data_IF_186754642094
#
_entry.id   IF_186754642094
#
_cell.length_a   1.000
_cell.length_b   1.000
_cell.length_c   1.000
_cell.angle_alpha   90.00
_cell.angle_beta   90.00
_cell.angle_gamma   90.00
#
_symmetry.space_group_name_H-M   'P 1'
#
loop_
_entity.id
_entity.type
_entity.pdbx_description
1 polymer ?
#
# COMPACT_ATOMS: atom_id res chain seq x y z
N UNK A 1 -35.08 -60.59 -19.22
CA UNK A 1 -33.71 -59.28 -19.10
C UNK A 1 -35.15 -58.33 -19.65
N UNK A 2 -34.97 -57.43 -18.17
CA UNK A 2 -35.82 -56.05 -18.53
C UNK A 2 -35.93 -55.04 -16.71
N UNK A 3 -35.61 -54.01 -16.93
CA UNK A 3 -35.98 -52.96 -16.36
C UNK A 3 -35.09 -52.93 -15.05
N UNK A 4 -34.78 -51.91 -14.56
CA UNK A 4 -34.90 -50.83 -13.79
C UNK A 4 -33.98 -49.17 -14.15
N UNK A 5 -34.20 -48.34 -14.02
CA UNK A 5 -33.64 -47.04 -14.50
C UNK A 5 -33.33 -46.16 -13.38
N UNK A 6 -32.44 -45.22 -13.46
CA UNK A 6 -32.42 -44.29 -12.89
C UNK A 6 -32.00 -43.81 -11.31
N UNK A 7 -31.00 -43.54 -11.18
CA UNK A 7 -31.11 -42.25 -9.70
C UNK A 7 -29.70 -41.15 -10.22
N UNK A 8 -30.42 -40.05 -11.25
CA UNK A 8 -29.07 -39.12 -11.04
C UNK A 8 -28.89 -38.36 -9.97
N UNK A 9 -27.91 -38.98 -9.64
CA UNK A 9 -27.42 -37.33 -8.22
C UNK A 9 -27.28 -36.27 -9.04
N UNK A 10 -28.01 -35.42 -9.28
CA UNK A 10 -27.64 -34.20 -9.28
C UNK A 10 -27.73 -33.49 -7.85
N UNK A 11 -25.65 -33.66 -7.57
CA UNK A 11 -25.57 -32.59 -6.12
C UNK A 11 -25.13 -31.05 -6.97
N UNK A 12 -25.51 -30.31 -6.33
CA UNK A 12 -25.57 -29.23 -6.54
C UNK A 12 -24.27 -28.24 -6.29
N UNK A 13 -24.23 -27.49 -7.49
CA UNK A 13 -23.09 -26.49 -7.58
C UNK A 13 -22.98 -25.78 -6.11
N UNK A 14 -22.39 -26.17 -5.44
CA UNK A 14 -21.82 -25.39 -4.28
C UNK A 14 -20.79 -24.03 -4.24
N UNK A 15 -21.00 -23.38 -5.36
CA UNK A 15 -20.05 -22.08 -5.83
C UNK A 15 -19.49 -21.80 -4.20
N UNK A 16 -18.07 -22.09 -4.40
CA UNK A 16 -16.98 -21.61 -3.53
C UNK A 16 -16.79 -19.86 -4.07
N UNK A 17 -17.57 -18.97 -3.90
CA UNK A 17 -17.68 -17.44 -3.67
C UNK A 17 -16.55 -17.16 -3.29
N UNK A 18 -15.32 -16.82 -4.06
CA UNK A 18 -14.53 -16.13 -3.40
C UNK A 18 -14.16 -15.10 -2.11
N UNK A 19 -13.73 -14.98 -0.78
CA UNK A 19 -13.48 -13.76 -0.70
C UNK A 19 -11.74 -14.57 -0.21
N UNK A 20 -11.08 -13.87 -1.22
CA UNK A 20 -9.74 -13.62 -1.36
C UNK A 20 -10.04 -12.02 0.20
N UNK A 21 -10.01 -13.01 1.61
CA UNK A 21 -9.65 -11.99 2.45
C UNK A 21 -8.14 -11.86 2.73
N UNK A 22 -7.48 -10.46 2.41
CA UNK A 22 -5.94 -10.05 2.28
C UNK A 22 -5.50 -10.33 3.66
N UNK A 23 -4.61 -10.92 3.77
CA UNK A 23 -4.15 -11.53 5.10
C UNK A 23 -2.99 -10.89 5.64
N UNK A 24 -2.70 -9.13 5.40
CA UNK A 24 -2.47 -8.33 5.91
C UNK A 24 -2.73 -7.86 7.39
N UNK A 25 -3.62 -8.16 7.72
CA UNK A 25 -3.93 -7.86 9.20
C UNK A 25 -3.44 -8.29 10.19
N UNK A 26 -3.17 -9.40 10.36
CA UNK A 26 -2.78 -10.87 11.03
C UNK A 26 -1.44 -10.66 11.51
N UNK A 27 -0.72 -10.50 10.62
CA UNK A 27 1.26 -10.35 11.28
C UNK A 27 1.80 -8.55 11.52
N UNK A 28 0.81 -7.47 11.74
CA UNK A 28 1.27 -6.15 12.39
C UNK A 28 2.61 -6.13 11.63
N UNK A 29 2.65 -5.85 9.70
CA UNK A 29 4.03 -5.46 9.03
C UNK A 29 3.77 -3.99 9.20
N UNK A 30 4.27 -3.51 8.16
CA UNK A 30 4.68 -1.54 8.13
C UNK A 30 3.33 -1.87 7.50
N UNK A 31 2.58 -1.29 7.11
CA UNK A 31 1.24 -0.65 5.97
C UNK A 31 2.57 -0.63 4.68
N UNK A 32 2.12 -1.37 3.83
CA UNK A 32 2.50 -1.36 2.95
C UNK A 32 2.68 -0.21 1.98
N UNK A 33 1.86 0.94 2.11
CA UNK A 33 1.99 1.85 1.55
C UNK A 33 1.11 2.97 2.82
N UNK A 34 1.35 4.36 2.58
CA UNK A 34 1.19 5.11 3.81
C UNK A 34 -0.63 5.62 3.23
N UNK A 35 -1.40 5.59 4.17
CA UNK A 35 -2.73 5.57 3.94
C UNK A 35 -3.22 7.12 3.39
N UNK A 36 -2.28 8.35 3.45
CA UNK A 36 -2.53 9.88 3.38
C UNK A 36 -2.18 10.06 1.94
N UNK A 37 -1.11 9.59 1.20
CA UNK A 37 -0.28 10.30 0.55
C UNK A 37 -0.26 8.64 -0.58
N UNK A 38 -0.35 7.53 -0.31
CA UNK A 38 -0.63 6.31 -1.10
C UNK A 38 0.86 5.67 -1.50
N UNK A 39 1.95 6.75 -0.67
CA UNK A 39 3.41 6.10 -1.05
C UNK A 39 3.77 5.17 -0.54
N UNK A 40 5.08 4.64 -0.52
CA UNK A 40 5.01 2.82 0.26
C UNK A 40 5.84 3.80 1.35
N UNK A 41 5.58 2.56 2.00
CA UNK A 41 6.30 2.96 3.52
C UNK A 41 7.65 2.47 3.39
N UNK A 42 8.96 3.11 3.89
CA UNK A 42 10.24 2.73 3.90
C UNK A 42 10.54 2.67 5.59
N UNK A 43 9.45 2.60 6.63
CA UNK A 43 9.42 2.90 8.01
C UNK A 43 8.61 1.95 8.60
N UNK A 44 8.64 0.98 9.37
CA UNK A 44 7.68 0.40 10.19
C UNK A 44 6.48 1.36 10.65
N UNK A 45 6.63 3.26 10.87
CA UNK A 45 5.31 3.66 11.48
C UNK A 45 5.01 4.64 10.11
N UNK A 46 5.57 4.15 8.80
CA UNK A 46 5.50 4.92 7.86
C UNK A 46 5.10 6.42 8.12
N UNK A 47 6.40 6.92 8.74
CA UNK A 47 7.13 8.05 8.86
C UNK A 47 7.65 8.72 7.77
N UNK A 48 8.55 7.71 7.19
CA UNK A 48 9.50 7.85 6.27
C UNK A 48 8.56 6.72 4.39
N UNK A 49 8.38 7.54 3.75
CA UNK A 49 7.71 7.12 2.69
C UNK A 49 8.65 6.68 1.20
N UNK A 50 8.56 6.19 0.43
CA UNK A 50 9.44 5.90 -0.91
C UNK A 50 8.75 7.02 -2.50
N UNK A 51 8.52 8.15 -2.83
CA UNK A 51 8.21 8.40 -3.33
C UNK A 51 7.88 7.77 -4.71
N UNK A 52 6.91 7.61 -5.43
CA UNK A 52 6.99 6.79 -6.62
C UNK A 52 7.46 6.95 -8.13
N UNK A 53 8.23 6.94 -8.64
CA UNK A 53 8.91 7.06 -9.99
C UNK A 53 10.36 8.00 -9.53
N UNK A 54 10.41 8.00 -8.61
CA UNK A 54 11.68 8.87 -8.01
C UNK A 54 12.76 8.30 -7.24
N UNK A 55 13.56 8.22 -7.11
CA UNK A 55 14.81 7.69 -6.38
C UNK A 55 14.61 8.99 -4.86
N UNK A 56 13.89 9.02 -4.73
CA UNK A 56 13.55 9.99 -3.54
C UNK A 56 12.90 9.35 -2.06
N UNK A 57 13.24 9.96 -1.05
CA UNK A 57 12.71 9.12 0.45
C UNK A 57 12.06 10.81 1.14
N UNK A 58 10.94 10.55 1.28
CA UNK A 58 10.20 11.78 2.01
C UNK A 58 10.29 11.28 3.46
N UNK A 59 10.07 12.14 4.29
CA UNK A 59 10.02 12.44 6.01
C UNK A 59 8.96 13.23 6.23
N UNK A 60 7.59 12.41 6.76
CA UNK A 60 6.52 13.29 7.08
C UNK A 60 7.26 14.33 7.99
N UNK A 61 7.09 15.47 8.18
CA UNK A 61 7.58 16.71 8.91
C UNK A 61 6.65 16.65 10.20
N UNK A 62 4.87 16.40 9.92
CA UNK A 62 3.43 16.01 10.82
C UNK A 62 3.24 14.60 10.72
N UNK A 63 3.92 13.23 10.66
CA UNK A 63 3.11 12.21 10.69
C UNK A 63 1.60 11.67 11.15
N UNK A 64 1.01 12.88 12.29
CA UNK A 64 -0.37 12.55 12.61
C UNK A 64 -1.58 13.55 11.73
N UNK A 65 -0.56 14.01 10.66
CA UNK A 65 -1.70 14.54 9.44
C UNK A 65 -2.19 13.64 8.48
N UNK A 66 -3.72 13.38 8.49
CA UNK A 66 -4.34 12.77 7.31
C UNK A 66 -5.08 13.31 6.50
N UNK A 67 -5.01 14.92 6.50
CA UNK A 67 -5.32 15.46 5.42
C UNK A 67 -4.42 15.69 4.27
N UNK A 68 -4.38 14.87 3.09
CA UNK A 68 -2.95 15.21 2.31
C UNK A 68 -2.78 16.91 1.56
N UNK A 69 -3.68 17.63 2.07
CA UNK A 69 -3.07 19.33 1.70
C UNK A 69 -2.16 19.40 2.60
N UNK A 70 -2.60 19.21 3.72
CA UNK A 70 -2.68 19.78 5.39
C UNK A 70 -0.44 19.04 5.42
N UNK A 71 -0.34 17.76 4.54
CA UNK A 71 0.49 17.32 5.30
C UNK A 71 2.02 17.38 4.21
N UNK A 72 2.95 17.94 5.79
CA UNK A 72 3.88 18.34 5.37
C UNK A 72 5.34 16.99 4.63
N UNK A 73 6.00 17.29 3.54
CA UNK A 73 6.57 16.17 3.53
C UNK A 73 8.36 16.95 2.85
N UNK A 74 9.45 16.10 3.96
CA UNK A 74 10.89 16.55 3.42
C UNK A 74 11.31 15.53 2.86
N UNK A 75 12.07 15.94 1.42
CA UNK A 75 12.44 14.87 0.81
C UNK A 75 13.40 15.05 0.22
N UNK A 76 14.75 14.01 0.37
CA UNK A 76 15.85 13.66 -0.10
C UNK A 76 16.08 12.64 -0.85
N UNK A 77 17.02 12.59 -2.01
CA UNK A 77 17.67 11.76 -2.72
C UNK A 77 19.06 11.49 -2.48
N UNK A 78 19.45 10.50 -2.72
CA UNK A 78 21.09 10.10 -2.54
C UNK A 78 22.05 10.29 -3.64
N UNK A 79 22.54 11.10 -3.90
CA UNK A 79 23.26 11.77 -5.07
C UNK A 79 24.73 11.52 -4.81
N UNK A 80 25.96 10.38 -5.37
CA UNK A 80 26.93 10.45 -4.92
C UNK A 80 27.79 10.17 -3.19
N UNK A 81 26.78 9.70 -2.93
CA UNK A 81 26.72 9.09 -1.56
C UNK A 81 26.21 9.84 -0.58
N UNK A 82 25.97 11.37 -1.10
CA UNK A 82 25.73 12.54 -0.13
C UNK A 82 24.14 12.76 -0.41
N UNK A 83 23.17 13.11 1.21
CA UNK A 83 22.14 13.58 0.88
C UNK A 83 21.86 14.71 0.17
N UNK A 84 20.46 14.91 -0.86
CA UNK A 84 20.47 16.21 -1.14
C UNK A 84 18.59 16.54 -1.49
N UNK A 85 18.34 17.74 -1.52
CA UNK A 85 17.30 18.03 -2.10
C UNK A 85 16.44 17.22 -3.09
N UNK A 86 15.28 16.45 -2.68
CA UNK A 86 14.84 15.66 -4.12
C UNK A 86 14.54 16.54 -5.11
N UNK A 87 15.30 16.24 -6.44
CA UNK A 87 14.60 17.02 -7.88
C UNK A 87 13.43 17.44 -8.04
N UNK A 88 12.31 16.05 -7.43
CA UNK A 88 11.46 15.68 -7.90
C UNK A 88 10.54 16.62 -7.01
N UNK A 89 9.40 17.14 -7.49
CA UNK A 89 8.39 17.64 -6.45
C UNK A 89 7.19 16.35 -6.22
N UNK A 90 6.88 16.16 -4.74
CA UNK A 90 5.74 15.19 -4.46
C UNK A 90 4.45 15.33 -5.10
N UNK A 91 3.80 14.40 -5.99
CA UNK A 91 2.86 14.97 -6.35
C UNK A 91 1.66 15.36 -5.15
N UNK A 92 1.69 14.78 -3.99
CA UNK A 92 0.95 15.12 -3.18
C UNK A 92 1.34 15.89 -1.73
N UNK A 93 1.09 16.75 -0.67
CA UNK A 93 1.46 17.30 0.48
C UNK A 93 2.40 18.48 -0.48
N UNK A 94 2.76 18.68 1.27
CA UNK A 94 3.00 20.42 0.89
C UNK A 94 5.00 20.02 1.07
N UNK A 95 5.73 20.96 0.06
CA UNK A 95 6.90 20.10 -0.02
C UNK A 95 7.64 21.23 1.25
N UNK A 96 8.41 20.87 2.51
CA UNK A 96 9.29 21.92 3.16
C UNK A 96 10.89 21.59 2.78
N UNK A 97 11.70 22.26 2.46
CA UNK A 97 13.01 22.65 1.82
C UNK A 97 13.86 22.98 2.99
#
# INVERSE_FOLDING_TARGET
>A
MRRATVLIAAAALLGSGILAANARDRFGGPPDHDPVTGYLCASTNCNVVRMPNANCICEKVNPGEQRLTRLKLACYAKTGGHWVSCPVRPRFGIMVN
#
